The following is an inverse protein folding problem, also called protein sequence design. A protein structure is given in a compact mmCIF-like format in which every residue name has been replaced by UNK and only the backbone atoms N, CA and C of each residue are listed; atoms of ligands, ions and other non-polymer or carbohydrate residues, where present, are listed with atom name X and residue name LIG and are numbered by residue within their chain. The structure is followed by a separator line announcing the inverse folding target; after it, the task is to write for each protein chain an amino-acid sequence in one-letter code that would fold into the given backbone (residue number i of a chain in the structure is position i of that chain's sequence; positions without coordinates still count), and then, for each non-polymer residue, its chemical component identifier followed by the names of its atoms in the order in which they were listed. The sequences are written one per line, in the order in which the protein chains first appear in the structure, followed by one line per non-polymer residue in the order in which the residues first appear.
data_IF_173791296675
#
_entry.id   IF_173791296675
#
_cell.length_a   1.000
_cell.length_b   1.000
_cell.length_c   1.000
_cell.angle_alpha   90.00
_cell.angle_beta   90.00
_cell.angle_gamma   90.00
#
_symmetry.space_group_name_H-M   'P 1'
#
loop_
_entity.id
_entity.type
_entity.pdbx_description
1 polymer ?
#
# COMPACT_ATOMS: atom_id res chain seq x y z
N UNK A 1 -1.32 25.11 -17.72
CA UNK A 1 -2.39 24.67 -16.84
C UNK A 1 -1.72 23.70 -16.04
N UNK A 2 -1.93 23.35 -14.75
CA UNK A 2 -1.28 22.40 -14.34
C UNK A 2 -2.07 20.97 -14.78
N UNK A 3 -1.53 19.97 -14.79
CA UNK A 3 -2.10 18.72 -14.67
C UNK A 3 -2.45 18.11 -13.26
N UNK A 4 -3.64 16.96 -13.78
CA UNK A 4 -3.66 16.41 -12.14
C UNK A 4 -2.75 16.15 -11.06
N UNK A 5 -1.70 15.00 -11.35
CA UNK A 5 -0.33 14.63 -11.29
C UNK A 5 0.19 15.74 -10.64
N UNK A 6 0.40 17.33 -11.52
CA UNK A 6 1.23 18.24 -10.99
C UNK A 6 0.44 18.93 -9.61
N UNK A 7 -0.96 19.30 -9.83
CA UNK A 7 -1.59 19.68 -8.74
C UNK A 7 -1.15 18.68 -7.42
N UNK A 8 -1.50 17.13 -7.64
CA UNK A 8 -1.24 16.42 -6.49
C UNK A 8 0.11 16.32 -6.28
N UNK A 9 0.94 16.00 -6.71
CA UNK A 9 2.70 16.29 -6.39
C UNK A 9 3.15 17.43 -5.85
N UNK A 10 2.20 18.84 -6.01
CA UNK A 10 2.69 20.21 -6.07
C UNK A 10 4.13 19.80 -6.63
N UNK A 11 4.70 20.00 -7.93
CA UNK A 11 5.67 19.68 -8.27
C UNK A 11 5.39 20.12 -10.35
N UNK A 12 6.28 20.89 -10.82
CA UNK A 12 6.05 20.21 -12.24
C UNK A 12 6.26 19.23 -13.07
N UNK A 13 5.87 18.71 -14.07
CA UNK A 13 5.82 17.39 -15.04
C UNK A 13 7.86 17.50 -15.28
N UNK A 14 8.05 16.45 -15.24
CA UNK A 14 9.59 15.63 -14.86
C UNK A 14 10.63 16.21 -14.05
N UNK A 15 9.91 16.56 -13.22
CA UNK A 15 10.45 16.33 -11.71
C UNK A 15 10.20 15.26 -11.01
N UNK A 16 11.24 14.23 -10.30
CA UNK A 16 11.53 13.22 -8.87
C UNK A 16 11.38 14.09 -7.99
N UNK A 17 9.84 13.36 -6.99
CA UNK A 17 9.47 13.82 -5.73
C UNK A 17 9.81 13.83 -5.15
N UNK A 18 9.73 13.89 -3.66
CA UNK A 18 10.10 12.88 -2.11
C UNK A 18 8.46 13.07 -2.14
N UNK A 19 7.92 12.47 -1.50
CA UNK A 19 6.24 12.32 -0.95
C UNK A 19 5.82 11.35 0.00
N UNK A 20 5.05 11.36 1.16
CA UNK A 20 4.51 10.30 1.78
C UNK A 20 2.71 9.99 0.95
N UNK A 21 2.90 8.89 0.51
CA UNK A 21 1.82 8.40 0.75
C UNK A 21 0.68 8.91 1.63
N UNK A 22 -0.89 8.95 1.49
CA UNK A 22 -1.97 9.42 2.04
C UNK A 22 -2.37 7.69 2.63
N UNK A 23 -2.25 6.43 1.80
CA UNK A 23 -2.55 4.89 2.25
C UNK A 23 -1.54 4.25 1.25
N UNK A 24 -1.26 3.78 1.99
CA UNK A 24 -0.52 2.24 1.19
C UNK A 24 -1.12 1.13 1.57
N UNK A 25 -1.71 0.39 0.68
CA UNK A 25 -1.92 -0.52 0.05
C UNK A 25 -1.31 -1.94 0.23
N UNK A 26 -1.87 -2.91 0.91
CA UNK A 26 -0.67 -4.15 0.52
C UNK A 26 -2.40 -5.86 0.70
N UNK A 27 -1.58 -6.35 0.28
CA UNK A 27 -3.26 -7.32 0.55
C UNK A 27 -2.40 -8.90 0.89
N UNK A 28 -2.77 -9.80 0.29
CA UNK A 28 -2.48 -11.66 0.71
C UNK A 28 -0.70 -11.31 0.83
N UNK A 29 0.07 -10.70 -0.10
CA UNK A 29 1.08 -10.64 -0.24
C UNK A 29 2.03 -9.99 0.77
N UNK A 30 1.59 -9.63 2.19
CA UNK A 30 1.67 -8.90 3.18
C UNK A 30 2.95 -9.86 3.90
N UNK A 31 2.80 -10.76 3.98
CA UNK A 31 3.71 -11.72 4.47
C UNK A 31 5.21 -11.72 3.80
N UNK A 32 5.13 -11.57 2.67
CA UNK A 32 6.53 -12.00 1.43
C UNK A 32 6.83 -10.25 1.86
N UNK A 33 6.06 -9.45 1.91
CA UNK A 33 6.53 -8.18 1.76
C UNK A 33 7.02 -7.93 3.25
N UNK A 34 6.95 -8.20 4.22
CA UNK A 34 7.31 -8.39 5.45
C UNK A 34 8.86 -9.13 5.38
N UNK A 35 8.72 -9.94 4.72
CA UNK A 35 10.25 -10.97 4.79
C UNK A 35 11.14 -10.05 4.27
N UNK A 36 10.87 -9.24 2.95
CA UNK A 36 12.10 -8.26 2.67
C UNK A 36 12.13 -7.31 3.59
N UNK A 37 11.55 -6.81 4.18
CA UNK A 37 11.35 -5.60 4.96
C UNK A 37 12.26 -6.03 6.32
N UNK A 38 11.49 -6.80 6.78
CA UNK A 38 13.15 -7.30 8.01
C UNK A 38 14.39 -8.20 7.29
N UNK A 39 14.31 -8.65 6.34
CA UNK A 39 15.83 -8.58 5.40
C UNK A 39 16.47 -7.48 5.30
N UNK A 40 15.98 -6.38 5.03
CA UNK A 40 16.38 -5.32 4.89
C UNK A 40 16.74 -4.17 6.46
N UNK A 41 16.52 -5.32 7.56
CA UNK A 41 16.76 -4.66 8.74
C UNK A 41 15.71 -3.21 9.15
N UNK A 42 14.61 -3.79 8.32
CA UNK A 42 13.05 -3.18 9.57
C UNK A 42 12.81 -3.76 10.55
N UNK A 43 12.63 -3.01 11.40
CA UNK A 43 12.08 -3.44 12.67
C UNK A 43 10.63 -2.57 13.40
N UNK A 44 10.21 -1.57 12.45
CA UNK A 44 9.04 -0.99 13.06
C UNK A 44 8.36 0.21 11.74
N UNK A 45 7.46 0.13 11.59
CA UNK A 45 6.79 0.36 9.97
C UNK A 45 7.04 2.01 10.52
N UNK A 46 7.13 2.80 9.60
CA UNK A 46 7.42 4.13 9.49
C UNK A 46 6.03 5.02 9.69
N UNK A 47 4.97 4.23 9.07
CA UNK A 47 3.40 5.24 9.06
C UNK A 47 2.75 4.09 9.39
N UNK A 48 2.74 3.69 10.15
CA UNK A 48 1.38 2.28 10.79
C UNK A 48 0.06 2.63 10.59
N UNK A 49 -0.06 3.86 10.62
CA UNK A 49 -1.28 4.28 10.59
C UNK A 49 -1.97 4.71 9.07
N UNK A 50 -1.02 4.75 8.33
CA UNK A 50 -1.42 4.54 6.64
C UNK A 50 -1.27 3.67 5.75
N UNK A 51 -1.08 2.54 7.02
CA UNK A 51 -1.39 1.37 6.43
C UNK A 51 -2.29 0.46 6.33
N UNK A 52 -2.82 0.08 5.08
CA UNK A 52 -4.12 -0.46 4.75
C UNK A 52 -4.07 -2.08 4.76
N UNK A 53 -3.78 -2.65 5.23
CA UNK A 53 -3.94 -4.06 4.78
C UNK A 53 -5.24 -4.98 4.60
N UNK A 54 -5.17 -6.00 4.02
CA UNK A 54 -6.54 -6.69 3.27
C UNK A 54 -6.06 -8.01 2.98
N UNK A 55 -6.28 -8.84 4.20
CA UNK A 55 -6.50 -10.07 3.24
C UNK A 55 -7.96 -10.77 2.85
N UNK A 56 -8.29 -10.62 1.54
CA UNK A 56 -9.29 -10.90 0.71
C UNK A 56 -9.33 -12.46 0.32
N UNK A 57 -8.30 -13.23 0.48
CA UNK A 57 -8.41 -14.52 -0.11
C UNK A 57 -9.37 -15.40 1.52
N UNK A 58 -10.65 -15.80 0.94
CA UNK A 58 -10.41 -17.35 1.98
C UNK A 58 -9.52 -18.55 2.11
N UNK A 59 -9.31 -19.10 3.54
CA UNK A 59 -8.44 -19.82 3.79
C UNK A 59 -8.82 -21.48 3.44
N UNK A 60 -9.51 -21.82 2.46
CA UNK A 60 -10.11 -23.00 1.79
C UNK A 60 -9.14 -23.55 1.36
N UNK A 61 -8.77 -24.65 1.76
CA UNK A 61 -7.93 -25.78 1.27
C UNK A 61 -6.43 -25.28 1.06
N UNK A 62 -6.15 -24.85 2.29
CA UNK A 62 -4.56 -24.37 2.40
C UNK A 62 -3.70 -25.31 2.86
N UNK A 63 -2.06 -24.33 2.39
CA UNK A 63 -1.18 -25.50 2.77
C UNK A 63 -0.94 -24.97 3.96
N UNK A 64 -0.06 -25.66 4.53
CA UNK A 64 0.98 -25.06 6.32
C UNK A 64 1.68 -23.87 5.96
N UNK A 65 2.21 -23.76 5.08
CA UNK A 65 3.13 -22.59 4.63
C UNK A 65 2.13 -21.29 4.53
N UNK A 66 0.93 -21.26 3.90
CA UNK A 66 -0.18 -20.20 3.81
C UNK A 66 -0.76 -20.32 5.32
N UNK A 67 -0.87 -20.83 6.10
CA UNK A 67 -1.66 -21.02 7.52
C UNK A 67 -0.01 -20.09 7.89
N UNK A 68 0.92 -20.37 8.05
CA UNK A 68 1.89 -19.94 8.78
C UNK A 68 2.30 -18.10 8.61
N UNK A 69 1.97 -18.17 7.37
CA UNK A 69 2.75 -16.52 6.59
C UNK A 69 0.98 -15.78 7.35
N UNK A 70 0.02 -16.66 7.04
CA UNK A 70 -1.26 -15.84 7.24
C UNK A 70 -1.18 -15.61 8.58
N UNK A 71 -0.74 -16.54 9.76
CA UNK A 71 -0.70 -16.39 11.52
C UNK A 71 0.40 -15.13 11.41
N UNK A 72 1.49 -14.97 10.84
CA UNK A 72 2.73 -14.31 10.65
C UNK A 72 2.79 -12.84 10.54
N UNK A 73 1.23 -12.75 9.55
CA UNK A 73 1.07 -11.51 9.14
C UNK A 73 0.23 -10.91 10.04
N UNK A 74 -0.80 -11.57 10.65
CA UNK A 74 -1.62 -10.95 12.03
C UNK A 74 -0.95 -10.76 12.61
N UNK A 75 0.34 -11.42 13.68
CA UNK A 75 0.43 -11.30 14.54
C UNK A 75 1.97 -9.70 14.41
N UNK A 76 2.32 -9.72 12.95
CA UNK A 76 3.01 -8.59 12.61
C UNK A 76 2.08 -7.17 12.77
N UNK A 77 1.14 -7.37 11.99
CA UNK A 77 0.31 -6.14 12.37
C UNK A 77 -0.11 -5.55 13.19
N UNK A 78 -0.79 -6.62 14.29
CA UNK A 78 -0.56 -6.48 15.81
C UNK A 78 0.78 -5.82 16.30
N UNK A 79 1.32 -6.19 16.60
CA UNK A 79 2.61 -5.59 16.93
C UNK A 79 3.06 -4.48 16.38
N UNK A 80 2.47 -3.84 14.99
CA UNK A 80 3.28 -3.02 14.63
C UNK A 80 2.01 -1.87 14.56
N UNK A 81 0.46 -2.71 15.43
CA UNK A 81 -0.18 -1.55 16.05
C UNK A 81 -1.16 -0.61 14.13
N UNK A 82 -0.95 -1.57 13.33
CA UNK A 82 -2.04 -1.44 12.60
C UNK A 82 -3.10 -1.08 12.32
N UNK A 83 -3.96 0.07 12.38
CA UNK A 83 -5.32 -0.22 12.59
C UNK A 83 -6.37 -0.31 11.57
N UNK A 84 -5.54 -0.03 10.20
CA UNK A 84 -6.44 -0.63 9.55
C UNK A 84 -6.38 -2.10 8.65
N UNK A 85 -6.68 -2.96 9.06
CA UNK A 85 -6.46 -4.11 9.48
C UNK A 85 -7.73 -4.95 9.20
N UNK A 86 -8.23 -5.50 7.78
CA UNK A 86 -9.28 -6.30 7.44
C UNK A 86 -8.65 -7.60 6.96
N UNK A 87 -9.57 -8.53 7.84
CA UNK A 87 -9.51 -10.33 7.26
C UNK A 87 -10.14 -10.77 6.44
N UNK A 88 -10.23 -11.82 5.89
CA UNK A 88 -10.81 -12.05 4.53
C UNK A 88 -12.61 -12.67 5.00
N UNK A 89 -13.39 -11.88 5.78
CA UNK A 89 -14.53 -11.65 6.20
C UNK A 89 -15.35 -10.25 5.34
N UNK A 90 -14.19 -9.47 5.79
CA UNK A 90 -14.43 -7.97 5.61
C UNK A 90 -14.65 -7.42 3.88
N UNK A 91 -14.29 -8.34 2.98
CA UNK A 91 -14.96 -7.99 1.44
C UNK A 91 -13.01 -8.08 0.48
N UNK A 92 -13.29 -7.22 -0.28
CA UNK A 92 -12.40 -7.23 -1.67
C UNK A 92 -11.50 -5.77 -1.08
N UNK A 93 -10.09 -5.73 -1.33
CA UNK A 93 -9.18 -4.77 -1.01
C UNK A 93 -9.34 -3.59 -1.72
N UNK A 94 -9.53 -3.88 -2.53
CA UNK A 94 -9.93 -2.41 -3.07
C UNK A 94 -11.23 -1.69 -2.98
N UNK A 95 -12.36 -3.05 -2.70
CA UNK A 95 -13.71 -2.02 -2.76
C UNK A 95 -13.74 -1.31 -0.91
N UNK A 96 -12.55 -2.37 -0.13
CA UNK A 96 -12.26 -1.48 1.68
C UNK A 96 -11.84 -0.19 0.53
N UNK A 97 -10.59 -0.24 0.41
CA UNK A 97 -9.51 0.83 0.04
C UNK A 97 -10.87 2.06 -0.44
N UNK A 98 -11.40 1.68 -1.67
CA UNK A 98 -13.04 2.83 -2.45
C UNK A 98 -13.20 3.65 -1.50
N UNK A 99 -13.47 2.57 -0.25
CA UNK A 99 -14.67 3.69 1.73
C UNK A 99 -13.54 4.64 2.20
N UNK A 100 -12.23 4.56 1.87
CA UNK A 100 -11.18 4.99 3.02
C UNK A 100 -10.49 6.64 1.66
N UNK A 101 -10.89 6.61 0.70
CA UNK A 101 -10.36 7.27 -0.28
C UNK A 101 -10.94 8.63 -0.18
N UNK A 102 -9.77 10.12 -0.50
CA UNK A 102 -10.35 11.13 -0.73
C UNK A 102 -9.70 11.64 -1.88
N UNK A 103 -10.52 12.48 -2.11
CA UNK A 103 -10.22 13.16 -3.54
C UNK A 103 -8.82 14.00 -3.78
N UNK A 104 -7.22 13.87 -4.23
CA UNK A 104 -6.71 14.56 -4.22
C UNK A 104 -5.74 13.44 -3.25
N UNK A 105 -5.75 12.49 -3.48
CA UNK A 105 -4.88 11.44 -2.27
C UNK A 105 -3.74 11.15 -3.06
N UNK A 106 -2.69 10.63 -2.56
CA UNK A 106 -1.95 9.81 -2.89
C UNK A 106 -1.73 8.57 -2.61
N UNK A 107 -2.10 7.49 -3.40
CA UNK A 107 -2.12 6.09 -3.18
C UNK A 107 -1.35 5.27 -3.81
N UNK A 108 -0.49 4.76 -2.75
CA UNK A 108 0.33 3.83 -3.40
C UNK A 108 -0.26 1.81 -2.86
N UNK A 109 0.13 1.04 -3.76
CA UNK A 109 -0.37 -0.43 -3.10
C UNK A 109 0.58 -1.58 -3.90
N UNK A 110 0.38 -2.78 -3.26
CA UNK A 110 1.41 -3.72 -3.86
C UNK A 110 0.51 -4.47 -4.53
N UNK A 111 -0.40 -3.83 -5.61
CA UNK A 111 -1.02 -4.29 -6.67
C UNK A 111 -1.69 -3.71 -8.03
N UNK A 112 -1.07 -4.16 -8.62
CA UNK A 112 -1.27 -3.64 -10.39
C UNK A 112 -2.43 -2.67 -10.13
N UNK A 113 -4.08 -3.64 -9.73
CA UNK A 113 -4.96 -2.52 -10.18
C UNK A 113 -5.22 -1.29 -8.95
N UNK A 114 -4.36 -0.87 -7.89
CA UNK A 114 -4.28 -0.15 -7.21
C UNK A 114 -4.47 1.50 -8.02
N UNK A 115 -4.38 1.52 -9.54
CA UNK A 115 -4.63 2.38 -10.25
C UNK A 115 -5.94 3.05 -10.16
N UNK A 116 -7.42 1.82 -9.70
CA UNK A 116 -8.52 1.91 -9.68
C UNK A 116 -8.93 2.89 -8.74
N UNK A 117 -8.19 3.35 -7.99
CA UNK A 117 -8.61 4.65 -7.17
C UNK A 117 -8.53 5.82 -7.47
N UNK A 118 -7.39 5.51 -9.17
CA UNK A 118 -7.75 7.36 -9.92
C UNK A 118 -9.07 7.24 -10.26
N UNK A 119 -10.13 6.27 -10.17
CA UNK A 119 -11.94 6.51 -10.17
C UNK A 119 -12.34 7.50 -9.49
N UNK A 120 -11.62 7.56 -7.81
CA UNK A 120 -11.98 8.61 -7.48
C UNK A 120 -11.15 9.71 -6.80
N UNK A 121 -10.23 9.98 -8.16
CA UNK A 121 -10.02 11.38 -7.96
C UNK A 121 -8.57 11.22 -7.40
N UNK A 122 -8.00 10.33 -6.79
CA UNK A 122 -6.58 10.13 -6.38
C UNK A 122 -5.59 10.02 -7.19
N UNK A 123 -4.34 10.23 -7.36
CA UNK A 123 -3.22 9.48 -7.47
C UNK A 123 -2.80 8.02 -6.98
N UNK A 124 -3.31 7.62 -8.12
CA UNK A 124 -2.49 5.58 -7.68
C UNK A 124 -1.52 5.25 -8.01
N UNK A 125 -0.61 4.54 -7.65
CA UNK A 125 0.55 3.66 -8.55
C UNK A 125 0.31 2.61 -7.61
N UNK A 126 0.99 1.49 -8.42
CA UNK A 126 1.03 -0.19 -8.29
C UNK A 126 2.74 -0.03 -8.02
N UNK A 127 2.97 -0.54 -6.73
CA UNK A 127 4.40 -1.04 -6.55
C UNK A 127 4.59 -2.38 -6.18
N UNK A 128 5.91 -2.73 -6.46
CA UNK A 128 6.07 -4.35 -6.41
C UNK A 128 6.68 -4.46 -5.06
N UNK A 129 7.01 -6.15 -4.16
CA UNK A 129 7.30 -6.18 -3.30
C UNK A 129 7.91 -5.44 -2.55
N UNK A 130 9.67 -5.28 -3.07
CA UNK A 130 10.38 -4.50 -2.68
C UNK A 130 10.41 -3.14 -2.48
N UNK A 131 9.72 -2.19 -3.27
CA UNK A 131 9.05 -1.02 -3.44
C UNK A 131 8.14 -0.74 -2.38
N UNK A 132 7.26 -1.82 -1.83
CA UNK A 132 6.64 -1.56 -0.63
C UNK A 132 7.40 -1.88 0.71
N UNK A 133 7.93 -2.95 0.31
CA UNK A 133 9.28 -3.12 2.33
C UNK A 133 9.95 -1.71 2.19
N UNK A 134 10.31 -1.16 1.05
CA UNK A 134 10.81 0.44 1.17
C UNK A 134 10.42 1.18 1.73
N UNK A 135 8.82 1.18 1.39
CA UNK A 135 8.05 2.30 1.96
C UNK A 135 7.78 2.16 3.31
N UNK A 136 7.71 0.73 3.84
CA UNK A 136 7.38 0.37 5.05
C UNK A 136 8.30 0.92 6.20
N UNK A 137 9.45 1.00 5.29
CA UNK A 137 10.54 1.09 6.48
C UNK A 137 10.68 2.52 6.41
N UNK A 138 11.12 3.94 5.44
CA UNK A 138 11.35 4.79 5.17
C UNK A 138 10.22 5.94 4.77
N UNK A 139 8.88 5.47 5.06
CA UNK A 139 7.56 6.26 5.25
C UNK A 139 7.70 6.94 3.92
N UNK A 140 8.12 7.10 2.91
CA UNK A 140 8.46 7.39 1.63
C UNK A 140 8.16 7.41 0.21
N UNK A 141 7.93 8.22 -0.93
CA UNK A 141 7.83 7.78 -2.36
C UNK A 141 8.12 8.61 -2.75
N UNK A 142 9.27 7.59 -4.18
CA UNK A 142 9.98 8.98 -4.84
C UNK A 142 8.99 8.83 -6.53
N UNK A 143 7.76 9.28 -6.89
CA UNK A 143 7.41 9.35 -7.93
C UNK A 143 7.72 10.55 -8.79
N UNK A 144 7.94 10.06 -10.33
CA UNK A 144 7.85 10.67 -11.22
C UNK A 144 6.66 11.51 -11.79
N UNK A 145 7.15 13.05 -11.56
CA UNK A 145 5.65 13.79 -11.69
C UNK A 145 5.61 13.70 -13.47
N UNK A 146 4.34 12.82 -13.50
CA UNK A 146 4.34 12.92 -15.79
C UNK A 146 3.69 13.75 -15.76
N UNK A 147 4.00 14.40 -17.24
CA UNK A 147 2.91 15.16 -17.79
C UNK A 147 2.29 14.64 -19.15
N UNK A 148 2.17 13.42 -18.90
CA UNK A 148 1.25 12.24 -19.76
C UNK A 148 0.10 11.98 -18.60
N UNK A 149 -1.29 12.09 -19.44
CA UNK A 149 -2.47 11.43 -18.85
C UNK A 149 -2.41 10.50 -18.72
#
# INVERSE_FOLDING_TARGET
MRTFVEKILNAPAGSIVIRRPDIVMSHDNSARIRKIFEEMGGEKLKDAGKLLVVLDRKMTGTTDELIRDYNSIHRFMDEQKVEHFFDCDKGICHEILAGQLKPGGLIVGNDSHTCTAGAFNCMAVGLNKTETAVLWKEGIFLPECTSRP
#
